data_IF_976103589578
#
_entry.id   IF_976103589578
#
_cell.length_a   1.000
_cell.length_b   1.000
_cell.length_c   1.000
_cell.angle_alpha   90.00
_cell.angle_beta   90.00
_cell.angle_gamma   90.00
#
_symmetry.space_group_name_H-M   'P 1'
#
loop_
_entity.id
_entity.type
_entity.pdbx_description
1 polymer ?
#
# COMPACT_ATOMS: atom_id res chain seq x y z
N UNK A 1 5.91 19.85 -0.84
CA UNK A 1 4.73 19.55 -1.24
C UNK A 1 3.09 20.46 -1.65
N UNK A 2 3.86 21.98 -2.38
CA UNK A 2 2.57 22.59 -2.23
C UNK A 2 1.93 22.41 -3.38
N UNK A 3 1.84 21.96 -4.32
CA UNK A 3 0.63 21.77 -5.42
C UNK A 3 0.01 20.46 -4.77
N UNK A 4 0.10 19.44 -3.75
CA UNK A 4 -0.64 18.55 -3.39
C UNK A 4 -1.79 18.93 -2.40
N UNK A 5 -1.61 20.01 -1.74
CA UNK A 5 -3.07 20.38 -0.78
C UNK A 5 -4.47 21.13 -2.23
N UNK A 6 -3.29 21.84 -3.31
CA UNK A 6 -4.66 21.88 -4.20
C UNK A 6 -5.66 21.61 -4.50
N UNK A 7 -4.65 20.07 -4.82
CA UNK A 7 -5.91 19.00 -5.50
C UNK A 7 -6.39 17.86 -4.63
N UNK A 8 -6.26 18.10 -3.51
CA UNK A 8 -6.75 16.98 -2.32
C UNK A 8 -6.63 17.23 -1.14
N UNK A 9 -7.77 17.37 -0.34
CA UNK A 9 -8.12 17.07 0.38
C UNK A 9 -7.52 16.56 1.88
N UNK A 10 -7.10 16.50 3.12
CA UNK A 10 -6.68 15.89 4.03
C UNK A 10 -7.51 14.56 3.96
N UNK A 11 -8.98 14.44 4.39
CA UNK A 11 -9.87 13.20 4.25
C UNK A 11 -9.61 12.38 2.82
N UNK A 12 -9.17 12.93 2.10
CA UNK A 12 -9.35 12.34 0.57
C UNK A 12 -7.76 11.59 0.67
N UNK A 13 -6.75 12.01 1.03
CA UNK A 13 -5.56 11.53 1.63
C UNK A 13 -5.60 10.01 2.41
N UNK A 14 -6.46 10.64 3.77
CA UNK A 14 -6.43 9.96 4.26
C UNK A 14 -7.53 8.30 3.73
N UNK A 15 -8.01 8.65 3.63
CA UNK A 15 -8.81 7.98 2.47
C UNK A 15 -8.03 6.89 1.94
N UNK A 16 -7.35 7.37 0.66
CA UNK A 16 -6.59 6.74 0.14
C UNK A 16 -5.60 5.87 0.50
N UNK A 17 -5.08 6.53 1.50
CA UNK A 17 -4.13 5.65 2.71
C UNK A 17 -4.65 4.59 2.95
N UNK A 18 -6.01 4.60 3.60
CA UNK A 18 -6.80 3.33 4.09
C UNK A 18 -7.00 2.34 3.18
N UNK A 19 -7.24 2.94 1.75
CA UNK A 19 -7.46 2.03 0.30
C UNK A 19 -6.55 1.26 -0.18
N UNK A 20 -5.16 2.12 -0.10
CA UNK A 20 -4.42 1.38 -0.38
C UNK A 20 -3.66 0.05 0.84
N UNK A 21 -4.21 0.22 1.75
CA UNK A 21 -3.92 -0.74 2.28
C UNK A 21 -4.92 -2.57 2.39
N UNK A 22 -5.92 -2.32 1.52
CA UNK A 22 -6.80 -3.31 0.90
C UNK A 22 -6.05 -3.79 0.51
N UNK A 23 -5.27 -3.57 -1.03
CA UNK A 23 -4.51 -4.98 -2.01
C UNK A 23 -3.55 -5.36 -0.85
N UNK A 24 -3.08 -5.27 -0.02
CA UNK A 24 -1.36 -5.66 0.68
C UNK A 24 -2.53 -7.27 1.43
N UNK A 25 -3.24 -6.56 2.26
CA UNK A 25 -4.11 -7.74 2.82
C UNK A 25 -5.03 -8.68 2.35
N UNK A 26 -5.52 -8.40 0.74
CA UNK A 26 -5.81 -9.55 0.49
C UNK A 26 -4.52 -10.71 -0.31
N UNK A 27 -3.65 -9.80 0.01
CA UNK A 27 -2.18 -10.55 -1.46
C UNK A 27 -2.00 -11.37 0.29
N UNK A 28 -1.83 -10.72 0.96
CA UNK A 28 -1.10 -11.38 2.52
C UNK A 28 -2.47 -12.76 2.53
N UNK A 29 -3.48 -12.65 2.61
CA UNK A 29 -4.63 -13.81 2.89
C UNK A 29 -4.34 -14.82 1.91
N UNK A 30 -4.16 -13.86 0.69
CA UNK A 30 -4.22 -15.25 -0.62
C UNK A 30 -3.09 -16.16 -0.16
N UNK A 31 -1.63 -15.55 -0.01
CA UNK A 31 -0.01 -16.00 0.61
C UNK A 31 -1.10 -17.28 1.39
N UNK A 32 -1.54 -16.97 2.63
CA UNK A 32 -1.75 -17.83 3.61
C UNK A 32 -2.22 -19.28 3.63
N UNK A 33 -3.69 -18.63 2.10
CA UNK A 33 -4.20 -19.63 2.35
C UNK A 33 -3.57 -20.85 1.12
N UNK A 34 -2.59 -20.78 0.10
CA UNK A 34 -2.30 -20.74 -0.79
C UNK A 34 -0.94 -21.23 -1.08
N UNK A 35 0.15 -20.83 -0.04
CA UNK A 35 1.67 -20.42 -0.39
C UNK A 35 2.30 -21.88 -0.57
N UNK A 36 1.74 -23.23 0.31
CA UNK A 36 2.12 -24.71 -0.13
C UNK A 36 2.10 -25.18 -1.71
N UNK A 37 0.97 -24.23 -2.38
CA UNK A 37 0.45 -24.73 -3.68
C UNK A 37 1.38 -24.12 -4.84
N UNK A 38 2.12 -22.93 -4.03
CA UNK A 38 2.33 -22.20 -5.20
C UNK A 38 4.31 -22.34 -5.31
N UNK A 39 4.59 -22.78 -6.75
CA UNK A 39 5.68 -22.60 -7.10
C UNK A 39 6.79 -21.64 -6.40
N UNK A 40 8.11 -22.46 -6.13
CA UNK A 40 9.14 -21.83 -5.70
C UNK A 40 9.42 -20.45 -6.15
N UNK A 41 9.54 -20.30 -7.76
CA UNK A 41 10.10 -19.18 -8.64
C UNK A 41 8.79 -17.89 -8.12
N UNK A 42 7.28 -18.41 -8.38
CA UNK A 42 6.19 -17.99 -8.43
C UNK A 42 5.90 -17.20 -6.61
N UNK A 43 6.45 -17.97 -5.37
CA UNK A 43 6.79 -17.36 -4.91
C UNK A 43 7.75 -15.94 -4.25
N UNK A 44 8.87 -15.83 -4.51
CA UNK A 44 9.52 -14.66 -4.98
C UNK A 44 9.01 -13.61 -5.75
N UNK A 45 8.13 -14.15 -6.32
CA UNK A 45 7.61 -13.02 -7.01
C UNK A 45 6.73 -12.34 -6.48
N UNK A 46 5.94 -13.19 -5.42
CA UNK A 46 4.66 -12.64 -4.79
C UNK A 46 5.47 -11.77 -3.63
N UNK A 47 6.51 -12.07 -3.04
CA UNK A 47 7.49 -11.16 -1.98
C UNK A 47 7.49 -10.27 -2.33
N UNK A 48 7.94 -9.77 -3.97
CA UNK A 48 8.22 -8.92 -4.03
C UNK A 48 7.17 -8.04 -4.37
N UNK A 49 5.87 -8.64 -5.07
CA UNK A 49 4.68 -7.54 -5.26
C UNK A 49 4.36 -7.30 -3.85
N UNK A 50 4.78 -7.68 -2.69
CA UNK A 50 3.94 -7.95 -1.58
C UNK A 50 5.00 -6.01 -0.79
N UNK A 51 6.14 -6.19 -0.99
CA UNK A 51 7.26 -5.37 -1.06
C UNK A 51 6.60 -4.44 -1.33
N UNK A 52 6.48 -4.16 -2.86
CA UNK A 52 6.54 -2.95 -3.37
C UNK A 52 4.91 -2.56 -3.22
N UNK A 53 3.63 -2.92 -2.72
CA UNK A 53 2.58 -2.40 -2.21
C UNK A 53 2.63 -2.55 -0.66
N UNK A 54 3.27 -2.90 0.04
CA UNK A 54 3.50 -1.99 0.97
C UNK A 54 4.96 -0.69 1.12
N UNK A 55 5.28 -0.80 0.15
CA UNK A 55 6.67 0.23 0.25
C UNK A 55 5.13 1.56 -0.43
N UNK A 56 4.36 1.02 -1.62
CA UNK A 56 3.31 2.13 -1.79
C UNK A 56 2.47 2.75 -0.95
N UNK A 57 1.55 1.70 -0.17
CA UNK A 57 0.95 2.14 1.61
C UNK A 57 2.04 3.03 2.10
N UNK A 58 2.82 2.81 2.44
CA UNK A 58 4.11 3.61 3.31
C UNK A 58 4.09 4.96 2.95
N UNK A 59 3.96 4.73 0.74
CA UNK A 59 3.86 6.45 0.97
C UNK A 59 2.94 7.19 0.63
N UNK A 60 1.36 6.42 0.69
CA UNK A 60 0.23 7.05 1.04
C UNK A 60 0.41 7.70 2.35
N UNK A 61 0.47 6.57 3.54
CA UNK A 61 0.61 6.99 4.65
C UNK A 61 1.41 8.22 4.96
N UNK A 62 2.54 8.20 4.51
CA UNK A 62 3.64 9.67 4.50
C UNK A 62 3.25 11.00 3.97
N UNK A 63 2.55 10.62 2.72
CA UNK A 63 1.64 12.10 2.47
C UNK A 63 0.55 12.50 3.30
N UNK A 64 -0.23 11.48 3.65
CA UNK A 64 -1.14 11.81 5.00
C UNK A 64 -0.66 12.54 6.04
N UNK A 65 0.55 11.95 6.55
CA UNK A 65 1.33 12.43 8.02
C UNK A 65 2.18 13.58 7.51
N UNK A 66 2.61 13.86 6.39
CA UNK A 66 3.32 15.19 5.59
C UNK A 66 1.85 16.27 4.92
N UNK A 67 0.77 15.63 5.48
CA UNK A 67 -0.31 16.74 5.23
C UNK A 67 -0.41 17.84 6.03
N UNK A 68 -0.12 18.11 6.85
CA UNK A 68 -0.29 19.17 8.08
C UNK A 68 1.15 19.52 8.17
N UNK A 69 2.18 18.78 8.37
CA UNK A 69 4.03 19.46 8.33
C UNK A 69 3.76 20.22 7.62
N UNK A 70 3.70 21.98 7.83
CA UNK A 70 4.49 23.17 6.81
C UNK A 70 6.17 22.48 6.54
#
# INVERSE_FOLDING_TARGET
>A
MKRYREFMSRGECLLNALLSCIIPVLLILFCWLVWKDIPSPCQGLLILLLVLQLGSCAFHWYRYLAYDKK
#
